data_IF_314706042170
#
_entry.id   IF_314706042170
#
_cell.length_a   1.000
_cell.length_b   1.000
_cell.length_c   1.000
_cell.angle_alpha   90.00
_cell.angle_beta   90.00
_cell.angle_gamma   90.00
#
_symmetry.space_group_name_H-M   'P 1'
#
loop_
_entity.id
_entity.type
_entity.pdbx_description
1 polymer ?
#
# COMPACT_ATOMS: atom_id res chain seq x y z
N UNK A 1 -10.93 21.98 5.75
CA UNK A 1 -10.04 21.24 5.63
C UNK A 1 -10.02 19.55 5.08
N UNK A 2 -9.68 19.35 4.07
CA UNK A 2 -9.90 17.56 3.88
C UNK A 2 -8.92 17.31 4.53
N UNK A 3 -9.16 16.55 5.88
CA UNK A 3 -8.55 15.39 6.40
C UNK A 3 -8.24 13.62 5.46
N UNK A 4 -6.76 13.99 4.95
CA UNK A 4 -5.94 13.26 4.41
C UNK A 4 -4.99 12.61 4.99
N UNK A 5 -5.03 11.44 4.80
CA UNK A 5 -3.17 10.75 5.17
C UNK A 5 -2.65 9.74 4.10
N UNK A 6 -1.51 9.63 3.62
CA UNK A 6 -1.03 8.80 3.38
C UNK A 6 -0.63 7.49 3.68
N UNK A 7 -1.04 5.96 3.10
CA UNK A 7 -1.12 4.66 3.62
C UNK A 7 0.63 4.57 4.80
N UNK A 8 0.80 3.89 5.26
CA UNK A 8 1.79 3.39 5.58
C UNK A 8 1.68 1.48 4.57
N UNK A 9 2.87 1.30 4.30
CA UNK A 9 2.45 -0.02 3.51
C UNK A 9 3.66 -1.39 4.38
N UNK A 10 3.31 -2.38 4.17
CA UNK A 10 4.57 -3.71 4.86
C UNK A 10 5.24 -3.79 3.20
N UNK A 11 6.54 -3.93 3.87
CA UNK A 11 7.42 -4.46 3.19
C UNK A 11 8.73 -5.33 3.71
N UNK A 12 8.87 -6.39 2.63
CA UNK A 12 10.06 -7.28 3.42
C UNK A 12 11.49 -7.03 3.70
N UNK A 13 11.83 -5.40 2.52
CA UNK A 13 13.00 -4.66 2.48
C UNK A 13 13.55 -4.32 3.98
N UNK A 14 14.75 -4.76 4.20
CA UNK A 14 15.43 -4.08 5.54
C UNK A 14 15.53 -2.24 5.41
N UNK A 15 15.12 -1.84 6.40
CA UNK A 15 14.86 -0.87 6.90
C UNK A 15 16.44 0.19 6.81
N UNK A 16 16.13 1.42 5.89
CA UNK A 16 16.93 2.30 5.42
C UNK A 16 17.60 3.03 6.55
N UNK A 17 19.05 3.61 6.65
CA UNK A 17 18.93 4.52 7.83
C UNK A 17 18.20 5.65 7.98
N UNK A 18 17.43 6.16 9.06
CA UNK A 18 16.62 6.96 9.37
C UNK A 18 15.19 6.41 9.01
N UNK A 19 14.92 5.22 8.15
CA UNK A 19 13.23 4.80 8.46
C UNK A 19 13.41 4.24 9.89
N UNK A 20 11.37 4.64 10.00
CA UNK A 20 11.17 4.23 11.21
C UNK A 20 9.78 3.04 11.22
N UNK A 21 9.92 2.11 11.47
CA UNK A 21 8.70 1.47 11.78
C UNK A 21 7.41 1.79 12.37
N UNK A 22 6.38 1.32 11.44
CA UNK A 22 5.00 2.12 11.15
C UNK A 22 4.62 3.62 11.15
N UNK A 23 5.91 4.30 10.90
CA UNK A 23 5.69 5.00 10.08
C UNK A 23 6.13 5.77 8.69
N UNK A 24 7.47 4.53 8.44
CA UNK A 24 7.72 5.07 6.66
C UNK A 24 6.87 3.52 6.40
N UNK A 25 7.43 2.57 6.99
CA UNK A 25 6.97 1.35 6.66
C UNK A 25 6.69 0.49 7.76
N UNK A 26 5.67 -0.78 7.36
CA UNK A 26 6.03 -1.66 8.65
C UNK A 26 6.81 -2.39 7.94
N UNK A 27 7.82 -2.97 8.79
CA UNK A 27 9.59 -3.95 8.22
C UNK A 27 8.87 -5.26 9.04
N UNK A 28 8.20 -6.30 8.18
CA UNK A 28 8.45 -7.37 8.38
C UNK A 28 9.29 -8.68 7.97
N UNK A 29 9.40 -9.63 8.22
CA UNK A 29 10.20 -10.73 7.23
C UNK A 29 9.17 -11.41 6.16
N UNK A 30 9.82 -11.99 5.24
CA UNK A 30 8.95 -12.51 4.51
C UNK A 30 8.31 -13.84 5.00
N UNK A 31 8.26 -14.41 5.56
CA UNK A 31 7.70 -15.29 6.26
C UNK A 31 6.41 -14.80 6.75
N UNK A 32 6.14 -13.79 7.21
CA UNK A 32 5.51 -13.56 7.87
C UNK A 32 4.30 -12.80 6.48
N UNK A 33 5.33 -12.01 5.63
CA UNK A 33 4.39 -11.29 4.76
C UNK A 33 3.65 -12.16 4.39
N UNK A 34 4.17 -13.31 3.76
CA UNK A 34 3.63 -14.76 2.92
C UNK A 34 2.40 -15.23 3.97
N UNK A 35 2.22 -15.20 5.06
CA UNK A 35 1.52 -15.35 5.52
C UNK A 35 0.59 -14.67 5.95
N UNK A 36 1.03 -12.99 5.78
CA UNK A 36 -0.49 -12.20 5.60
C UNK A 36 -1.03 -12.30 4.57
N UNK A 37 -0.02 -12.60 3.55
CA UNK A 37 -0.49 -13.12 1.78
C UNK A 37 -2.03 -13.86 2.16
N UNK A 38 -1.55 -15.23 2.67
CA UNK A 38 -2.66 -16.64 3.21
C UNK A 38 -4.17 -16.11 3.83
N UNK A 39 -3.52 -15.05 4.69
CA UNK A 39 -4.75 -14.53 5.32
C UNK A 39 -5.91 -13.65 4.84
N UNK A 40 -5.44 -13.45 3.37
CA UNK A 40 -6.08 -12.41 2.38
C UNK A 40 -6.28 -10.73 3.16
N UNK A 41 -4.55 -10.89 3.77
CA UNK A 41 -4.80 -9.16 5.14
C UNK A 41 -4.31 -7.71 3.61
N UNK A 42 -4.37 -7.81 2.79
CA UNK A 42 -3.66 -6.56 2.15
C UNK A 42 -4.46 -6.46 1.16
N UNK A 43 -4.94 -5.16 1.16
CA UNK A 43 -6.26 -4.66 -0.23
C UNK A 43 -4.99 -5.17 -1.63
N UNK A 44 -3.79 -4.39 -1.45
CA UNK A 44 -2.74 -4.56 -2.58
C UNK A 44 -1.20 -5.21 -2.13
N UNK A 45 -0.94 -5.89 -2.79
CA UNK A 45 0.16 -6.35 -2.10
C UNK A 45 1.63 -7.34 -3.43
N UNK A 46 2.41 -6.80 -3.44
CA UNK A 46 3.62 -6.44 -5.35
C UNK A 46 4.70 -7.55 -4.49
N UNK A 47 5.40 -7.96 -5.41
CA UNK A 47 7.18 -8.30 -5.13
C UNK A 47 7.91 -7.67 -6.07
N UNK A 48 8.45 -6.48 -5.54
CA UNK A 48 9.52 -5.83 -6.70
C UNK A 48 10.96 -5.79 -6.35
N UNK A 49 12.30 -6.24 -7.32
CA UNK A 49 13.33 -6.73 -6.72
C UNK A 49 13.44 -7.73 -5.76
N UNK A 50 12.80 -8.80 -5.52
CA UNK A 50 12.60 -10.10 -4.19
C UNK A 50 12.43 -9.22 -3.01
N UNK A 51 11.82 -8.05 -3.31
CA UNK A 51 11.14 -8.05 -1.27
C UNK A 51 9.55 -7.55 -1.78
N UNK A 52 8.49 -7.74 -1.10
CA UNK A 52 6.93 -7.95 -1.19
C UNK A 52 7.02 -6.61 -0.77
N UNK A 53 6.44 -5.63 -0.95
CA UNK A 53 5.16 -4.64 -0.55
C UNK A 53 3.56 -4.76 -0.43
N UNK A 54 3.05 -4.27 0.09
CA UNK A 54 1.31 -4.37 0.00
C UNK A 54 0.78 -3.71 1.28
N UNK A 55 -0.32 -3.02 1.18
CA UNK A 55 -1.38 -2.35 2.24
C UNK A 55 -2.47 -3.13 3.05
N UNK A 56 -2.10 -3.15 4.37
CA UNK A 56 -2.84 -3.95 4.53
C UNK A 56 -4.52 -2.90 4.82
N UNK A 57 -5.11 -4.12 4.09
CA UNK A 57 -7.22 -4.36 4.34
C UNK A 57 -7.22 -3.53 5.72
N UNK A 58 -6.95 -3.87 6.71
CA UNK A 58 -7.76 -3.57 8.02
C UNK A 58 -6.99 -1.93 8.20
N UNK A 59 -5.63 -1.84 8.27
CA UNK A 59 -5.35 -0.29 8.42
C UNK A 59 -6.23 0.40 7.68
N UNK A 60 -6.10 0.22 6.51
CA UNK A 60 -6.97 1.18 5.58
C UNK A 60 -8.51 1.57 5.77
N UNK A 61 -9.30 0.35 6.39
CA UNK A 61 -10.88 0.55 6.69
C UNK A 61 -10.80 1.08 7.94
N UNK A 62 -9.89 0.92 9.09
CA UNK A 62 -9.58 1.90 10.08
C UNK A 62 -9.61 3.32 9.86
N UNK A 63 -8.63 3.85 8.87
CA UNK A 63 -8.60 5.32 8.45
C UNK A 63 -9.46 5.87 7.56
N UNK A 64 -10.20 5.17 6.64
CA UNK A 64 -11.52 5.40 6.41
C UNK A 64 -13.03 5.44 7.27
N UNK A 65 -12.76 4.26 8.19
CA UNK A 65 -14.21 4.56 9.19
C UNK A 65 -14.29 6.06 9.82
N UNK A 66 -12.86 6.91 10.43
CA UNK A 66 -12.87 7.93 10.86
C UNK A 66 -12.96 9.20 10.01
N UNK A 67 -13.25 9.09 8.94
CA UNK A 67 -14.24 9.92 7.71
C UNK A 67 -12.51 10.80 7.17
N UNK A 68 -11.48 10.25 7.35
CA UNK A 68 -10.35 10.63 6.52
C UNK A 68 -10.15 9.84 5.28
N UNK A 69 -9.44 10.67 4.11
CA UNK A 69 -9.42 9.87 2.62
C UNK A 69 -8.29 9.32 3.37
N UNK A 70 -7.74 8.40 2.62
CA UNK A 70 -6.37 8.08 2.64
C UNK A 70 -6.03 7.89 0.87
N UNK A 71 -4.72 8.22 0.80
CA UNK A 71 -4.36 8.26 -0.27
C UNK A 71 -3.06 6.85 -0.39
N UNK A 72 -3.17 6.11 -1.90
CA UNK A 72 -2.22 5.40 -1.98
C UNK A 72 -1.09 5.32 -2.83
N UNK A 73 -0.14 5.58 -2.50
CA UNK A 73 0.80 5.78 -3.84
C UNK A 73 1.38 3.77 -3.84
N UNK A 74 0.88 3.43 -5.39
CA UNK A 74 1.10 2.25 -5.67
C UNK A 74 1.22 2.17 -7.11
N UNK A 75 1.77 0.97 -7.89
CA UNK A 75 2.05 0.91 -9.23
C UNK A 75 1.34 0.57 -9.70
N UNK A 76 0.78 -0.52 -11.30
CA UNK A 76 -0.08 -0.38 -11.58
C UNK A 76 -0.69 -1.99 -11.26
N UNK A 77 -0.40 -2.59 -11.28
CA UNK A 77 -0.53 -4.06 -10.00
C UNK A 77 -0.91 -4.17 -9.27
N UNK A 78 -0.51 -2.98 -8.08
CA UNK A 78 -1.69 -2.85 -6.93
C UNK A 78 -2.83 -2.47 -7.83
N UNK A 79 -2.79 -0.90 -8.41
CA UNK A 79 -4.17 -0.25 -8.70
C UNK A 79 -4.76 -1.27 -9.29
N UNK A 80 -4.80 -2.59 -10.08
CA UNK A 80 -5.32 -3.02 -10.50
C UNK A 80 -6.34 -3.94 -9.31
N UNK A 81 -5.50 -4.29 -8.65
CA UNK A 81 -6.24 -4.97 -6.97
C UNK A 81 -6.96 -3.85 -6.19
N UNK A 82 -6.68 -2.91 -5.95
CA UNK A 82 -7.67 -2.11 -5.36
C UNK A 82 -8.67 -1.79 -6.72
N UNK A 83 -8.71 -1.63 -7.71
CA UNK A 83 -10.12 -1.34 -8.22
C UNK A 83 -10.82 -2.80 -8.58
N UNK A 84 -10.32 -3.85 -7.91
CA UNK A 84 -11.19 -5.08 -7.83
C UNK A 84 -12.12 -5.10 -6.58
N UNK A 85 -10.74 -4.80 -5.60
CA UNK A 85 -11.25 -5.12 -4.19
C UNK A 85 -11.87 -3.95 -3.27
N UNK A 86 -12.17 -2.71 -3.89
CA UNK A 86 -12.59 -1.57 -3.64
C UNK A 86 -12.94 -0.98 -4.60
N UNK A 87 -14.17 -1.38 -5.35
CA UNK A 87 -14.68 -0.54 -6.24
C UNK A 87 -15.46 0.75 -6.75
N UNK A 88 -15.36 1.00 -5.17
CA UNK A 88 -15.58 3.06 -4.88
C UNK A 88 -14.42 3.34 -5.36
N UNK A 89 -13.22 3.35 -4.86
CA UNK A 89 -11.89 3.84 -4.55
C UNK A 89 -12.03 4.79 -6.26
N UNK A 90 -11.21 6.06 -5.98
CA UNK A 90 -11.09 7.16 -7.20
C UNK A 90 -9.72 6.99 -7.60
N UNK A 91 -9.28 6.35 -8.88
CA UNK A 91 -7.83 6.12 -9.45
C UNK A 91 -7.10 7.41 -9.93
N UNK A 92 -6.60 7.67 -9.92
CA UNK A 92 -5.63 9.23 -11.06
C UNK A 92 -4.11 8.44 -11.23
N UNK A 93 -3.94 8.17 -12.82
CA UNK A 93 -3.04 7.82 -13.05
C UNK A 93 -2.31 8.54 -14.32
N UNK A 94 -1.14 9.18 -13.90
CA UNK A 94 0.19 10.31 -14.42
C UNK A 94 0.66 9.53 -15.01
N UNK A 95 0.04 10.12 -16.49
CA UNK A 95 0.93 9.28 -17.87
C UNK A 95 2.16 10.38 -18.08
N UNK A 96 3.22 9.42 -18.45
CA UNK A 96 4.54 10.59 -18.51
C UNK A 96 4.43 11.13 -19.64
N UNK A 97 4.90 12.71 -20.23
CA UNK A 97 5.02 13.13 -21.23
C UNK A 97 5.71 12.58 -22.28
N UNK A 98 5.26 12.81 -23.08
CA UNK A 98 5.90 12.40 -24.67
C UNK A 98 6.21 13.43 -24.97
N UNK A 99 7.97 13.17 -25.15
CA UNK A 99 8.93 14.30 -25.80
C UNK A 99 8.46 13.53 -27.74
N UNK A 100 8.00 14.45 -28.30
CA UNK A 100 8.44 14.13 -29.98
C UNK A 100 9.53 14.57 -30.91
#
# INVERSE_FOLDING_TARGET
>A
MYDTQVSVSHTTRAPRPGEVHGEHYFFVDHDEFRAMIGREAFLEHAEVFGNYYGTSRETIEQVLSTGVNVFLDIDWQGAQQIRAKMPQARSIFILPAVER
#
